data_IF_781007963430
#
_entry.id   IF_781007963430
#
_cell.length_a   1.000
_cell.length_b   1.000
_cell.length_c   1.000
_cell.angle_alpha   90.00
_cell.angle_beta   90.00
_cell.angle_gamma   90.00
#
_symmetry.space_group_name_H-M   'P 1'
#
loop_
_entity.id
_entity.type
_entity.pdbx_description
1 polymer ?
#
# COMPACT_ATOMS: atom_id res chain seq x y z
N UNK A 1 -2.10 7.48 9.93
CA UNK A 1 -2.19 8.94 10.24
C UNK A 1 -3.03 9.06 11.05
N UNK A 2 -3.56 8.40 12.23
CA UNK A 2 -4.75 8.28 12.95
C UNK A 2 -4.15 9.31 14.08
N UNK A 3 -4.66 9.71 14.77
CA UNK A 3 -6.23 10.00 14.86
C UNK A 3 -6.59 11.26 13.89
N UNK A 4 -5.70 12.40 13.60
CA UNK A 4 -6.16 13.74 12.92
C UNK A 4 -5.24 14.70 12.42
N UNK A 5 -3.63 13.27 11.93
CA UNK A 5 -2.57 13.81 11.21
C UNK A 5 -2.70 14.06 9.64
N UNK A 6 -3.60 13.88 9.09
CA UNK A 6 -3.46 13.56 7.53
C UNK A 6 -3.67 14.90 7.09
N UNK A 7 -4.40 15.89 8.25
CA UNK A 7 -4.02 17.43 7.61
C UNK A 7 -2.60 17.95 7.23
N UNK A 8 -1.80 17.25 8.48
CA UNK A 8 0.35 17.78 8.26
C UNK A 8 0.73 17.47 6.79
N UNK A 9 0.17 16.37 6.28
CA UNK A 9 0.68 15.85 4.93
C UNK A 9 -0.11 16.39 3.88
N UNK A 10 -1.52 16.92 4.21
CA UNK A 10 -2.35 17.74 2.76
C UNK A 10 -3.11 18.45 3.34
N UNK A 11 -3.66 19.31 2.55
CA UNK A 11 -4.93 20.07 2.93
C UNK A 11 -5.95 19.33 3.02
N UNK A 12 -6.92 18.97 4.13
CA UNK A 12 -7.95 17.62 3.74
C UNK A 12 -9.45 18.60 5.15
N UNK A 13 -10.39 17.61 4.81
CA UNK A 13 -11.39 17.35 6.01
C UNK A 13 -11.32 16.28 6.55
N UNK A 14 -10.12 16.53 7.70
CA UNK A 14 -9.78 15.72 8.51
C UNK A 14 -10.69 14.84 10.02
N UNK A 15 -12.00 14.36 9.18
CA UNK A 15 -12.83 13.62 10.26
C UNK A 15 -12.96 11.82 9.31
N UNK A 16 -13.19 11.60 10.65
CA UNK A 16 -13.71 9.95 9.74
C UNK A 16 -14.61 10.02 8.81
N UNK A 17 -15.56 10.56 9.42
CA UNK A 17 -17.30 10.32 8.38
C UNK A 17 -16.79 11.07 6.53
N UNK A 18 -15.80 12.02 7.12
CA UNK A 18 -15.60 13.15 5.21
C UNK A 18 -15.02 12.03 4.60
N UNK A 19 -15.41 10.55 4.10
CA UNK A 19 -15.05 9.91 3.22
C UNK A 19 -14.43 10.46 2.11
N UNK A 20 -13.77 10.01 0.81
CA UNK A 20 -13.21 10.55 -0.10
C UNK A 20 -12.64 9.39 -0.92
N UNK A 21 -12.73 9.61 -2.63
CA UNK A 21 -11.58 8.78 -3.08
C UNK A 21 -9.77 9.45 -3.92
N UNK A 22 -9.50 8.97 -3.63
CA UNK A 22 -8.22 9.56 -3.95
C UNK A 22 -7.09 9.03 -5.16
N UNK A 23 -7.04 9.75 -5.75
CA UNK A 23 -5.79 10.01 -7.45
C UNK A 23 -4.44 9.80 -6.41
N UNK A 24 -3.32 9.36 -6.68
CA UNK A 24 -1.99 9.68 -5.87
C UNK A 24 -1.69 9.56 -7.67
N UNK A 25 -0.44 10.06 -7.64
CA UNK A 25 0.85 10.44 -8.19
C UNK A 25 1.71 10.59 -7.41
N UNK A 26 2.90 10.03 -7.84
CA UNK A 26 4.32 10.72 -7.16
C UNK A 26 5.33 10.56 -7.28
N UNK A 27 6.01 12.10 -7.68
CA UNK A 27 7.26 11.89 -8.41
C UNK A 27 8.16 11.69 -7.36
N UNK A 28 9.06 10.64 -7.58
CA UNK A 28 9.93 10.69 -6.58
C UNK A 28 11.77 10.14 -7.07
N UNK A 29 12.88 9.90 -6.27
CA UNK A 29 14.23 9.86 -7.27
C UNK A 29 14.08 8.49 -7.60
N UNK A 30 15.02 8.48 -8.24
CA UNK A 30 15.32 7.06 -9.63
C UNK A 30 15.73 6.27 -8.22
N UNK A 31 15.57 4.98 -8.82
CA UNK A 31 16.40 4.24 -8.07
C UNK A 31 15.44 3.88 -6.24
N UNK A 32 14.51 4.58 -6.28
CA UNK A 32 13.22 4.28 -5.07
C UNK A 32 12.05 3.87 -5.62
N UNK A 33 11.27 3.08 -4.66
CA UNK A 33 10.03 3.30 -5.06
C UNK A 33 8.91 3.81 -4.49
N UNK A 34 7.69 4.04 -4.97
CA UNK A 34 6.94 4.79 -3.99
C UNK A 34 5.60 3.60 -3.63
N UNK A 35 5.26 3.52 -2.59
CA UNK A 35 3.76 3.31 -2.32
C UNK A 35 2.52 4.00 -1.67
N UNK A 36 1.31 3.60 -2.27
CA UNK A 36 0.11 4.28 -2.19
C UNK A 36 -0.73 2.75 -1.14
N UNK A 37 -1.74 3.46 -1.20
CA UNK A 37 -2.82 2.24 -0.56
C UNK A 37 -3.10 1.08 -1.70
N UNK A 38 -2.87 2.13 -3.01
CA UNK A 38 -3.63 1.33 -4.19
C UNK A 38 -2.38 0.75 -4.49
N UNK A 39 -2.73 -0.08 -5.87
CA UNK A 39 -1.73 -0.53 -6.78
C UNK A 39 -1.31 0.51 -7.70
N UNK A 40 0.10 0.31 -8.26
CA UNK A 40 0.73 0.91 -9.42
C UNK A 40 0.38 0.55 -10.83
N UNK A 41 -0.06 1.07 -11.49
CA UNK A 41 -0.48 1.55 -12.89
C UNK A 41 0.27 1.81 -14.11
N UNK A 42 1.62 2.76 -13.20
CA UNK A 42 2.02 3.42 -14.57
C UNK A 42 3.28 4.04 -13.56
N UNK A 43 4.59 3.13 -13.89
CA UNK A 43 5.91 4.01 -13.51
C UNK A 43 7.11 4.53 -14.45
N UNK A 44 7.20 5.52 -15.32
CA UNK A 44 7.92 6.46 -16.00
C UNK A 44 9.17 6.55 -15.30
N UNK A 45 10.02 6.56 -16.16
CA UNK A 45 11.45 7.30 -15.55
C UNK A 45 12.59 8.18 -16.60
N UNK A 46 12.36 8.80 -15.93
CA UNK A 46 12.96 10.41 -16.79
C UNK A 46 13.78 11.33 -16.40
N UNK A 47 15.20 11.66 -16.70
CA UNK A 47 16.08 12.45 -15.79
C UNK A 47 16.51 12.66 -14.43
N UNK A 48 16.44 11.58 -13.85
CA UNK A 48 16.70 11.22 -12.54
C UNK A 48 15.69 11.20 -12.05
N UNK A 49 14.22 11.18 -12.22
CA UNK A 49 13.05 10.92 -11.27
C UNK A 49 11.87 9.75 -11.85
N UNK A 50 11.59 9.13 -11.32
CA UNK A 50 10.36 8.24 -11.37
C UNK A 50 9.20 9.03 -11.19
N UNK A 51 8.53 9.17 -11.57
CA UNK A 51 6.86 9.12 -11.81
C UNK A 51 6.06 7.83 -11.72
N UNK A 52 5.29 7.49 -10.46
CA UNK A 52 4.83 6.35 -10.10
C UNK A 52 3.13 6.89 -10.11
N UNK A 53 2.17 6.09 -10.85
CA UNK A 53 0.72 6.39 -11.02
C UNK A 53 0.40 5.45 -10.37
N UNK A 54 -0.94 5.72 -9.52
CA UNK A 54 -1.68 4.51 -8.92
C UNK A 54 -2.86 4.31 -9.41
N UNK A 55 -3.80 3.25 -8.81
CA UNK A 55 -5.58 3.01 -8.86
C UNK A 55 -5.66 4.29 -8.52
N UNK A 56 -7.09 4.94 -8.43
CA UNK A 56 -8.10 5.19 -7.85
C UNK A 56 -8.49 4.28 -6.12
N UNK A 57 -8.29 4.81 -5.66
CA UNK A 57 -8.80 4.19 -4.00
C UNK A 57 -10.47 4.02 -4.41
N UNK A 58 -10.96 2.70 -3.24
CA UNK A 58 -12.53 3.17 -3.01
C UNK A 58 -12.58 4.44 -1.96
N UNK A 59 -14.06 4.18 -1.58
CA UNK A 59 -14.30 5.35 -0.49
C UNK A 59 -13.71 5.10 0.77
N UNK A 60 -12.70 6.30 1.08
CA UNK A 60 -12.18 5.93 2.33
C UNK A 60 -11.88 7.05 3.11
N UNK A 61 -11.77 6.96 4.43
CA UNK A 61 -11.49 8.50 5.50
C UNK A 61 -10.08 8.64 5.02
N UNK A 62 -9.34 9.92 5.82
CA UNK A 62 -8.48 10.36 5.27
C UNK A 62 -7.13 10.46 6.36
N UNK A 63 -7.38 9.24 7.55
CA UNK A 63 -7.00 8.25 8.30
C UNK A 63 -6.08 7.22 7.96
N UNK A 64 -7.07 6.82 6.87
CA UNK A 64 -6.41 5.32 6.08
C UNK A 64 -5.23 5.72 5.20
N UNK A 65 -4.64 6.97 4.80
CA UNK A 65 -4.13 7.19 3.58
C UNK A 65 -2.80 7.17 3.78
N UNK A 66 -1.98 6.63 3.17
CA UNK A 66 -0.50 6.02 3.70
C UNK A 66 0.22 6.11 2.44
N UNK A 67 0.96 6.94 2.06
CA UNK A 67 2.13 7.31 1.32
C UNK A 67 3.39 6.85 1.61
N UNK A 68 4.58 5.90 1.21
CA UNK A 68 6.06 6.27 1.58
C UNK A 68 6.67 6.06 0.05
N UNK A 69 8.26 6.83 0.33
CA UNK A 69 8.74 6.69 -0.90
C UNK A 69 10.24 5.94 0.32
N UNK A 70 10.82 5.08 -0.57
CA UNK A 70 12.02 4.57 0.15
C UNK A 70 12.45 3.37 -0.73
N UNK A 71 13.64 2.83 -0.27
CA UNK A 71 14.78 1.77 -1.18
C UNK A 71 14.62 0.72 0.00
N UNK A 72 13.84 0.40 0.77
CA UNK A 72 13.55 -1.11 1.85
C UNK A 72 13.43 -1.91 1.06
N UNK A 73 14.21 -2.91 0.88
CA UNK A 73 14.07 -4.65 0.67
C UNK A 73 12.68 -4.90 0.66
N UNK A 74 12.16 -6.06 0.01
CA UNK A 74 10.42 -6.72 0.30
C UNK A 74 11.12 -8.13 -0.26
N UNK A 75 10.32 -8.90 0.65
CA UNK A 75 9.89 -10.15 -0.01
C UNK A 75 8.15 -10.19 -0.42
N UNK A 76 7.97 -10.67 -1.78
CA UNK A 76 6.50 -10.89 -1.83
C UNK A 76 5.82 -12.18 -2.34
N UNK A 77 4.72 -12.50 -2.28
CA UNK A 77 4.08 -13.50 -2.13
C UNK A 77 2.31 -13.04 -2.69
N UNK A 78 1.31 -14.18 -3.31
CA UNK A 78 -0.03 -14.29 -4.13
C UNK A 78 -1.07 -14.80 -3.19
N UNK A 79 -1.56 -14.36 -2.87
CA UNK A 79 -2.77 -14.94 -2.43
C UNK A 79 -3.53 -16.00 -3.77
N UNK A 80 -4.34 -17.04 -2.98
CA UNK A 80 -4.64 -18.17 -4.22
C UNK A 80 -5.82 -16.72 -5.41
N UNK A 81 -6.43 -16.21 -4.91
CA UNK A 81 -7.16 -14.82 -5.83
C UNK A 81 -6.47 -13.65 -6.32
N UNK A 82 -5.44 -13.53 -6.55
CA UNK A 82 -4.28 -13.08 -6.81
C UNK A 82 -4.00 -11.87 -6.05
N UNK A 83 -4.16 -11.43 -5.08
CA UNK A 83 -3.77 -10.27 -4.11
C UNK A 83 -2.25 -10.85 -3.59
N UNK A 84 -1.34 -9.53 -4.17
CA UNK A 84 -0.44 -9.20 -4.13
C UNK A 84 -0.13 -9.18 -2.41
N UNK A 85 0.50 -9.85 -2.53
CA UNK A 85 1.29 -9.42 -0.63
C UNK A 85 3.00 -9.24 -0.59
N UNK A 86 3.09 -8.17 -0.01
CA UNK A 86 4.60 -7.25 0.34
C UNK A 86 4.77 -7.60 1.63
N UNK A 87 5.80 -7.50 2.25
CA UNK A 87 6.52 -7.78 3.33
C UNK A 87 7.93 -6.81 3.26
N UNK A 88 7.86 -5.51 3.54
CA UNK A 88 8.96 -4.53 3.80
C UNK A 88 9.60 -5.24 5.06
N UNK A 89 11.27 -5.32 5.00
CA UNK A 89 12.09 -5.42 6.07
C UNK A 89 13.28 -4.59 5.90
N UNK A 90 13.90 -4.06 7.17
CA UNK A 90 15.42 -3.59 6.51
C UNK A 90 16.66 -4.71 6.03
N UNK A 91 17.38 -4.15 5.27
CA UNK A 91 18.29 -4.96 4.98
C UNK A 91 19.21 -5.96 6.11
N UNK A 92 19.45 -7.28 5.58
CA UNK A 92 19.82 -8.25 6.66
C UNK A 92 18.56 -8.84 7.39
N UNK A 93 17.81 -8.07 7.49
CA UNK A 93 16.42 -8.91 8.08
C UNK A 93 15.22 -9.52 6.88
N UNK A 94 15.35 -9.50 6.17
CA UNK A 94 14.08 -9.84 5.40
C UNK A 94 14.15 -11.42 5.63
N UNK A 95 14.81 -12.53 6.38
CA UNK A 95 14.82 -13.61 6.19
C UNK A 95 13.71 -13.64 7.69
N UNK A 96 13.95 -13.01 8.02
CA UNK A 96 12.33 -12.64 9.38
C UNK A 96 11.21 -12.66 9.02
N UNK A 97 11.37 -12.13 7.65
CA UNK A 97 9.86 -11.79 7.30
C UNK A 97 9.15 -12.94 6.95
N UNK A 98 9.72 -13.97 6.78
CA UNK A 98 9.52 -15.82 6.37
C UNK A 98 8.00 -15.87 6.74
N UNK A 99 7.99 -15.74 7.97
CA UNK A 99 6.84 -16.46 8.73
C UNK A 99 5.73 -15.75 8.04
N UNK A 100 5.63 -14.21 8.21
CA UNK A 100 4.99 -13.50 8.27
C UNK A 100 4.30 -13.52 6.36
N UNK A 101 5.29 -13.87 5.56
CA UNK A 101 4.67 -14.49 4.40
C UNK A 101 4.14 -14.89 3.93
N UNK A 102 4.73 -16.69 5.09
CA UNK A 102 3.56 -17.85 4.70
C UNK A 102 2.63 -17.62 5.42
N UNK A 103 1.97 -16.81 6.50
CA UNK A 103 0.76 -16.69 7.47
C UNK A 103 -0.16 -15.84 7.15
N UNK A 104 0.25 -14.57 6.71
CA UNK A 104 -0.73 -13.48 5.77
C UNK A 104 -1.58 -14.05 4.94
N UNK A 105 -1.04 -14.71 3.66
CA UNK A 105 -1.96 -15.52 3.03
C UNK A 105 -3.14 -16.01 3.57
N UNK A 106 -2.55 -17.36 4.20
CA UNK A 106 -3.69 -18.42 4.54
C UNK A 106 -4.35 -17.34 5.93
N UNK A 107 -4.21 -16.44 6.24
CA UNK A 107 -5.18 -15.51 7.13
C UNK A 107 -6.07 -14.76 6.39
N UNK A 108 -5.38 -14.04 5.83
CA UNK A 108 -6.70 -13.50 4.80
C UNK A 108 -7.88 -14.56 3.99
N UNK A 109 -7.17 -15.22 3.39
CA UNK A 109 -8.34 -16.71 3.14
C UNK A 109 -9.26 -17.04 3.99
N UNK A 110 -8.57 -17.04 4.90
CA UNK A 110 -9.35 -17.26 6.78
C UNK A 110 -10.32 -16.10 6.55
N UNK A 111 -10.16 -15.35 6.75
CA UNK A 111 -11.10 -14.00 7.01
C UNK A 111 -11.63 -13.56 6.02
N UNK A 112 -11.39 -13.79 4.89
CA UNK A 112 -12.58 -13.76 3.33
C UNK A 112 -13.62 -15.06 3.30
N UNK A 113 -12.89 -16.14 3.73
CA UNK A 113 -13.84 -17.30 3.87
C UNK A 113 -14.66 -16.93 5.04
N UNK A 114 -14.26 -16.44 6.70
CA UNK A 114 -15.40 -16.19 7.86
C UNK A 114 -16.19 -15.02 7.47
N UNK A 115 -15.81 -13.71 7.04
CA UNK A 115 -16.97 -12.78 6.79
C UNK A 115 -17.49 -12.76 5.53
N UNK A 116 -17.15 -13.86 4.77
CA UNK A 116 -17.93 -13.95 3.27
C UNK A 116 -17.70 -12.77 2.26
N UNK A 117 -16.75 -12.60 2.62
CA UNK A 117 -16.48 -10.80 1.71
C UNK A 117 -14.76 -11.33 1.26
N UNK A 118 -14.31 -10.87 -0.06
CA UNK A 118 -13.73 -10.76 -0.65
C UNK A 118 -12.57 -9.29 -0.12
N UNK A 119 -11.24 -9.38 -0.12
CA UNK A 119 -10.54 -8.73 0.00
C UNK A 119 -10.55 -7.69 -0.77
N UNK A 120 -10.99 -6.16 -0.69
CA UNK A 120 -11.47 -5.21 -1.88
C UNK A 120 -10.56 -4.81 -2.70
N UNK A 121 -9.13 -5.10 -2.12
CA UNK A 121 -7.95 -4.33 -2.49
C UNK A 121 -7.28 -5.25 -3.85
N UNK A 122 -6.12 -5.01 -4.42
CA UNK A 122 -5.42 -6.07 -5.43
C UNK A 122 -4.08 -6.16 -4.75
N UNK A 123 -3.76 -5.21 -3.61
CA UNK A 123 -2.56 -5.74 -2.86
C UNK A 123 -2.60 -5.76 -1.55
N UNK A 124 -1.82 -5.61 -0.45
CA UNK A 124 -1.44 -5.64 0.97
C UNK A 124 -0.40 -5.83 0.96
N UNK A 125 0.66 -4.24 2.01
CA UNK A 125 1.47 -4.56 2.46
C UNK A 125 2.11 -3.09 3.16
#
# INVERSE_FOLDING_TARGET
>A
LQPQEARSLFPCIDSPEAKARFDATVIHPAGTYALFNMKETNISTKEGWTTTTFLRSPIMSTYLFAMIVGTMPYRETYTARGVRIRIYAEEGKLNDTSLALSLVPRLLAFFEDYFQLPYPLMKLG
#
